data_IF_400336209229
#
_entry.id   IF_400336209229
#
_cell.length_a   1.000
_cell.length_b   1.000
_cell.length_c   1.000
_cell.angle_alpha   90.00
_cell.angle_beta   90.00
_cell.angle_gamma   90.00
#
_symmetry.space_group_name_H-M   'P 1'
#
loop_
_entity.id
_entity.type
_entity.pdbx_description
1 polymer ?
#
# COMPACT_ATOMS: atom_id res chain seq x y z
N UNK A 1 -7.57 -2.10 -26.22
CA UNK A 1 -7.44 -1.26 -25.51
C UNK A 1 -7.62 -1.80 -23.74
N UNK A 2 -8.69 -1.71 -23.34
CA UNK A 2 -8.62 -2.06 -21.87
C UNK A 2 -8.57 -3.46 -21.61
N UNK A 3 -8.22 -4.32 -22.20
CA UNK A 3 -7.32 -5.66 -22.28
C UNK A 3 -6.06 -5.85 -21.86
N UNK A 4 -5.65 -4.56 -22.97
CA UNK A 4 -4.11 -4.30 -22.71
C UNK A 4 -3.59 -3.82 -21.50
N UNK A 5 -4.32 -2.55 -21.26
CA UNK A 5 -4.11 -1.51 -19.71
C UNK A 5 -4.35 -2.93 -18.58
N UNK A 6 -5.31 -3.75 -18.48
CA UNK A 6 -5.60 -4.86 -17.83
C UNK A 6 -4.45 -5.52 -17.42
N UNK A 7 -3.62 -6.15 -18.78
CA UNK A 7 -2.97 -7.43 -18.49
C UNK A 7 -1.31 -6.55 -18.26
N UNK A 8 -1.35 -5.41 -18.84
CA UNK A 8 -0.16 -4.68 -18.42
C UNK A 8 -0.10 -3.80 -17.48
N UNK A 9 -1.35 -4.13 -16.27
CA UNK A 9 -0.89 -3.82 -14.81
C UNK A 9 -0.97 -4.69 -14.14
N UNK A 10 -1.76 -6.22 -14.37
CA UNK A 10 -1.07 -7.09 -13.65
C UNK A 10 -0.04 -7.76 -13.70
N UNK A 11 0.69 -7.60 -15.00
CA UNK A 11 1.97 -8.03 -15.40
C UNK A 11 2.81 -7.08 -14.55
N UNK A 12 2.90 -5.58 -14.69
CA UNK A 12 3.91 -4.66 -14.52
C UNK A 12 3.80 -4.97 -12.89
N UNK A 13 2.63 -5.17 -12.14
CA UNK A 13 1.94 -5.44 -10.48
C UNK A 13 2.77 -6.75 -10.44
N UNK A 14 2.65 -7.42 -10.62
CA UNK A 14 3.35 -8.83 -10.73
C UNK A 14 4.80 -8.81 -11.09
N UNK A 15 5.38 -8.18 -11.77
CA UNK A 15 6.97 -8.20 -11.73
C UNK A 15 7.41 -7.71 -10.65
N UNK A 16 6.89 -6.32 -10.01
CA UNK A 16 7.31 -5.61 -9.37
C UNK A 16 7.23 -6.48 -7.79
N UNK A 17 6.23 -7.10 -7.35
CA UNK A 17 5.83 -7.81 -6.92
C UNK A 17 7.41 -9.34 -6.54
N UNK A 18 7.24 -9.58 -7.37
CA UNK A 18 7.80 -10.90 -7.80
C UNK A 18 9.82 -10.58 -7.44
N UNK A 19 9.97 -9.68 -8.37
CA UNK A 19 11.50 -8.75 -7.94
C UNK A 19 11.58 -8.53 -6.36
N UNK A 20 10.11 -7.47 -5.65
CA UNK A 20 10.56 -7.37 -4.47
C UNK A 20 10.61 -8.34 -3.28
N UNK A 21 9.64 -9.38 -3.79
CA UNK A 21 10.08 -10.70 -2.67
C UNK A 21 11.03 -11.54 -3.08
N UNK A 22 11.30 -11.68 -3.91
CA UNK A 22 12.84 -12.32 -4.01
C UNK A 22 13.81 -11.52 -3.27
N UNK A 23 14.21 -10.61 -3.68
CA UNK A 23 15.18 -9.48 -3.36
C UNK A 23 14.93 -9.66 -1.26
N UNK A 24 13.54 -9.99 -0.79
CA UNK A 24 13.72 -10.10 -0.09
C UNK A 24 13.46 -11.70 1.01
N UNK A 25 14.12 -12.51 -0.15
CA UNK A 25 14.53 -13.86 0.56
C UNK A 25 13.57 -14.89 0.18
N UNK A 26 12.52 -14.09 -0.64
CA UNK A 26 11.03 -15.09 -0.47
C UNK A 26 11.36 -16.40 -1.80
N UNK A 27 12.50 -15.89 -2.32
CA UNK A 27 12.52 -17.53 -3.22
C UNK A 27 12.36 -19.24 -2.76
N UNK A 28 13.35 -18.97 -1.56
CA UNK A 28 13.43 -20.38 -0.93
C UNK A 28 12.58 -21.11 -0.29
N UNK A 29 11.47 -20.50 -0.39
CA UNK A 29 9.61 -21.05 0.03
C UNK A 29 9.98 -22.56 0.01
N UNK A 30 9.57 -23.00 1.10
CA UNK A 30 9.23 -24.78 0.55
C UNK A 30 7.74 -24.65 -0.45
N UNK A 31 7.55 -25.77 -0.96
CA UNK A 31 6.55 -26.49 -1.84
C UNK A 31 6.80 -25.38 -3.27
N UNK A 32 7.35 -24.63 -3.53
CA UNK A 32 7.10 -24.07 -4.40
C UNK A 32 6.44 -22.43 -4.17
N UNK A 33 6.13 -22.24 -3.13
CA UNK A 33 4.83 -21.25 -2.62
C UNK A 33 5.59 -19.92 -3.50
N UNK A 34 6.66 -19.93 -3.80
CA UNK A 34 6.78 -18.16 -4.73
C UNK A 34 5.58 -17.52 -5.25
N UNK A 35 5.45 -18.38 -6.68
CA UNK A 35 4.50 -17.61 -7.15
C UNK A 35 3.07 -17.34 -6.58
N UNK A 36 2.55 -18.13 -5.49
CA UNK A 36 1.58 -17.86 -5.13
C UNK A 36 1.58 -16.33 -3.95
N UNK A 37 2.96 -16.65 -3.03
CA UNK A 37 3.03 -15.15 -2.47
C UNK A 37 3.13 -14.25 -3.43
N UNK A 38 3.52 -14.08 -4.76
CA UNK A 38 3.69 -13.06 -5.77
C UNK A 38 1.62 -12.68 -6.09
N UNK A 39 1.27 -13.83 -6.15
CA UNK A 39 -0.13 -13.25 -6.39
C UNK A 39 -0.82 -12.72 -5.39
N UNK A 40 -0.64 -13.47 -4.01
CA UNK A 40 -1.10 -12.57 -2.65
C UNK A 40 -0.83 -11.46 -2.58
N UNK A 41 0.79 -11.14 -2.92
CA UNK A 41 1.21 -9.72 -2.89
C UNK A 41 0.13 -8.91 -3.90
N UNK A 42 -0.23 -9.00 -4.79
CA UNK A 42 -0.55 -8.27 -5.84
C UNK A 42 -2.26 -8.16 -5.39
N UNK A 43 -2.63 -8.99 -5.06
CA UNK A 43 -4.15 -8.96 -4.06
C UNK A 43 -4.06 -7.99 -3.27
N UNK A 44 -3.48 -7.99 -2.55
CA UNK A 44 -3.03 -7.50 -0.97
C UNK A 44 -2.49 -5.78 -1.48
N UNK A 45 -1.96 -5.41 -2.49
CA UNK A 45 -1.87 -4.50 -3.15
C UNK A 45 -3.13 -3.12 -3.61
N UNK A 46 -4.12 -4.16 -3.84
CA UNK A 46 -5.30 -3.80 -4.53
C UNK A 46 -6.14 -3.12 -3.20
N UNK A 47 -6.11 -3.88 -1.48
CA UNK A 47 -6.92 -3.50 -0.59
C UNK A 47 -8.04 -4.53 -0.37
N UNK A 48 -7.12 -6.26 -0.99
CA UNK A 48 -7.78 -7.69 -1.01
C UNK A 48 -6.86 -8.05 0.66
N UNK A 49 -8.60 -8.51 1.24
CA UNK A 49 -7.88 -9.06 2.61
C UNK A 49 -7.59 -10.47 2.43
N UNK A 50 -6.51 -11.21 2.89
CA UNK A 50 -6.52 -12.65 3.21
C UNK A 50 -6.00 -12.58 4.50
N UNK A 51 -7.22 -13.72 4.60
CA UNK A 51 -7.00 -14.15 6.48
C UNK A 51 -6.27 -15.55 6.05
N UNK A 52 -5.37 -15.67 6.75
CA UNK A 52 -4.55 -17.21 7.26
C UNK A 52 -5.16 -17.82 7.70
N UNK A 53 -6.26 -18.91 7.14
CA UNK A 53 -6.63 -19.91 8.17
C UNK A 53 -6.27 -20.74 8.13
N UNK A 54 -5.25 -21.23 9.76
CA UNK A 54 -4.83 -22.71 9.90
C UNK A 54 -5.91 -23.03 10.80
N UNK A 55 -6.27 -24.83 10.27
CA UNK A 55 -6.31 -25.12 11.35
C UNK A 55 -5.93 -26.09 12.81
N UNK A 56 -5.76 -25.21 13.44
CA UNK A 56 -4.87 -25.53 14.38
C UNK A 56 -6.29 -25.81 15.83
N UNK A 57 -6.70 -27.33 15.95
CA UNK A 57 -8.30 -26.95 16.80
C UNK A 57 -8.21 -26.65 17.45
N UNK A 58 -8.82 -25.82 18.23
CA UNK A 58 -9.62 -24.94 19.11
C UNK A 58 -8.63 -24.99 20.39
N UNK A 59 -7.62 -24.43 20.07
CA UNK A 59 -6.38 -23.41 21.23
C UNK A 59 -5.32 -23.02 20.11
N UNK A 60 -5.38 -22.54 19.09
CA UNK A 60 -4.88 -21.55 18.69
C UNK A 60 -5.15 -21.00 17.37
N UNK A 61 -6.59 -20.34 17.71
CA UNK A 61 -7.05 -19.52 16.35
C UNK A 61 -6.10 -17.94 16.08
N UNK A 62 -5.01 -18.24 15.43
CA UNK A 62 -4.07 -17.30 15.09
C UNK A 62 -4.73 -16.22 14.00
N UNK A 63 -5.40 -14.91 14.57
CA UNK A 63 -5.41 -14.36 13.60
C UNK A 63 -4.10 -13.50 12.65
N UNK A 64 -3.25 -13.98 12.28
CA UNK A 64 -2.30 -13.27 11.42
C UNK A 64 -3.00 -12.63 10.14
N UNK A 65 -3.47 -11.31 10.36
CA UNK A 65 -3.86 -10.44 9.54
C UNK A 65 -2.71 -9.37 9.19
N UNK A 66 -1.73 -9.31 8.59
CA UNK A 66 -0.79 -8.68 7.96
C UNK A 66 -1.50 -7.72 7.33
N UNK A 67 -1.71 -6.43 7.53
CA UNK A 67 -2.58 -5.78 6.35
C UNK A 67 -1.54 -4.54 5.98
N UNK A 68 -0.38 -4.97 5.71
CA UNK A 68 0.64 -4.01 5.21
C UNK A 68 0.33 -3.77 3.54
N UNK A 69 0.22 -3.21 3.13
CA UNK A 69 -0.27 -2.50 1.58
C UNK A 69 1.32 -2.35 0.82
N UNK A 70 1.76 -3.75 0.29
CA UNK A 70 2.74 -2.66 -0.82
C UNK A 70 2.48 -1.95 -1.72
N UNK A 71 2.72 -0.35 -1.47
CA UNK A 71 2.49 0.79 -1.97
C UNK A 71 3.05 0.49 -3.45
N UNK A 72 4.36 -0.05 -3.34
CA UNK A 72 4.82 0.29 -4.74
C UNK A 72 4.43 -0.65 -5.37
N UNK A 73 3.74 -1.72 -5.50
CA UNK A 73 2.65 -2.74 -6.38
C UNK A 73 1.85 -2.14 -6.49
N UNK A 74 1.03 -1.06 -5.48
CA UNK A 74 -0.08 -0.15 -5.49
C UNK A 74 -0.25 0.69 -6.68
N UNK A 75 1.12 1.35 -6.55
CA UNK A 75 1.46 2.33 -7.50
C UNK A 75 1.50 1.92 -8.52
N UNK A 76 2.59 1.05 -8.76
CA UNK A 76 2.86 0.62 -10.35
C UNK A 76 1.69 0.07 -11.20
N UNK A 77 0.79 -0.43 -9.90
CA UNK A 77 -0.50 -0.69 -10.77
C UNK A 77 -1.11 0.10 -11.52
N UNK A 78 -1.27 1.53 -10.17
CA UNK A 78 -2.13 3.14 -10.39
C UNK A 78 -1.95 3.59 -11.77
N UNK A 79 -0.58 3.84 -11.68
CA UNK A 79 0.44 4.52 -13.01
C UNK A 79 0.23 3.79 -14.40
N UNK A 80 0.04 2.49 -14.14
CA UNK A 80 -0.09 1.86 -15.73
C UNK A 80 -1.80 1.69 -16.41
N UNK A 81 -2.99 1.76 -14.95
CA UNK A 81 -3.99 1.53 -14.96
C UNK A 81 -4.12 3.25 -15.42
N UNK A 82 -3.71 4.18 -15.03
CA UNK A 82 -4.30 5.50 -15.06
C UNK A 82 -3.68 6.04 -16.52
N UNK A 83 -1.87 5.65 -16.88
CA UNK A 83 -1.58 5.80 -18.37
C UNK A 83 -2.43 5.34 -19.26
N UNK A 84 -2.96 3.98 -18.92
CA UNK A 84 -3.96 2.92 -19.79
C UNK A 84 -5.45 3.52 -19.98
N UNK A 85 -5.67 4.71 -19.24
CA UNK A 85 -7.28 4.71 -19.22
C UNK A 85 -7.34 6.45 -19.87
N UNK A 86 -5.99 7.18 -19.73
CA UNK A 86 -5.98 8.21 -19.96
C UNK A 86 -5.74 8.56 -21.66
N UNK A 87 -5.24 7.18 -22.22
CA UNK A 87 -4.49 7.15 -23.55
C UNK A 87 -5.29 7.40 -24.43
N UNK A 88 -6.55 6.89 -24.41
CA UNK A 88 -7.88 6.78 -25.77
C UNK A 88 -8.42 8.75 -25.43
N UNK A 89 -8.24 9.11 -24.37
CA UNK A 89 -8.95 10.11 -24.00
C UNK A 89 -7.49 11.04 -24.96
N UNK A 90 -6.31 11.22 -24.92
CA UNK A 90 -5.16 11.94 -25.55
C UNK A 90 -5.71 12.33 -27.01
N UNK A 91 -5.96 10.46 -27.55
CA UNK A 91 -6.29 10.14 -29.29
C UNK A 91 -7.67 10.66 -29.52
N UNK A 92 -8.40 11.50 -29.11
CA UNK A 92 -9.91 12.03 -29.10
C UNK A 92 -10.47 10.48 -29.60
N UNK A 93 -10.57 9.21 -28.96
CA UNK A 93 -11.14 8.00 -29.21
C UNK A 93 -12.69 7.89 -28.62
N UNK A 94 -12.57 8.84 -27.33
CA UNK A 94 -13.96 8.94 -26.46
C UNK A 94 -14.33 10.52 -26.89
N UNK A 95 -15.59 10.60 -27.46
CA UNK A 95 -15.94 12.09 -28.12
C UNK A 95 -16.96 12.54 -26.97
N UNK A 96 -17.53 11.84 -25.83
CA UNK A 96 -18.53 12.29 -24.78
C UNK A 96 -18.71 11.03 -23.19
N UNK A 97 -19.41 11.59 -22.29
CA UNK A 97 -19.23 11.59 -20.94
C UNK A 97 -20.13 10.05 -21.07
N UNK A 98 -20.96 9.61 -21.78
CA UNK A 98 -21.09 8.27 -22.32
C UNK A 98 -20.54 6.69 -22.78
N UNK A 99 -20.07 7.38 -23.29
CA UNK A 99 -18.67 6.86 -23.89
C UNK A 99 -17.27 6.64 -23.00
N UNK A 100 -17.02 7.37 -22.08
CA UNK A 100 -15.81 7.48 -20.93
C UNK A 100 -16.43 6.84 -19.95
N UNK A 101 -17.90 6.64 -20.07
CA UNK A 101 -18.51 5.51 -18.36
C UNK A 101 -18.17 4.26 -19.23
N UNK A 102 -18.93 3.87 -20.20
CA UNK A 102 -18.55 2.79 -21.03
C UNK A 102 -17.14 2.28 -21.41
N UNK A 103 -16.03 3.08 -21.36
CA UNK A 103 -14.78 2.93 -21.30
C UNK A 103 -14.39 2.53 -20.02
N UNK A 104 -14.33 3.22 -18.91
CA UNK A 104 -14.36 3.02 -17.77
C UNK A 104 -15.10 1.53 -17.13
N UNK A 105 -16.44 1.57 -17.88
CA UNK A 105 -16.92 -0.01 -17.31
C UNK A 105 -16.45 -1.59 -17.66
N UNK A 106 -15.95 -0.88 -19.01
CA UNK A 106 -14.97 -2.12 -19.96
C UNK A 106 -13.56 -2.30 -19.01
N UNK A 107 -13.27 -1.23 -18.65
CA UNK A 107 -11.56 -1.22 -17.88
C UNK A 107 -12.37 -2.25 -16.72
N UNK A 108 -13.49 -1.40 -15.95
CA UNK A 108 -13.42 -2.05 -14.54
C UNK A 108 -14.30 -3.74 -14.42
N UNK A 109 -14.44 -4.16 -15.64
CA UNK A 109 -15.15 -5.23 -16.12
C UNK A 109 -14.09 -6.41 -16.06
N UNK A 110 -13.14 -6.05 -16.97
CA UNK A 110 -11.70 -6.67 -17.14
C UNK A 110 -10.77 -6.58 -15.63
N UNK A 111 -10.78 -5.70 -15.46
CA UNK A 111 -10.28 -5.57 -14.11
C UNK A 111 -10.61 -6.81 -12.85
N UNK A 112 -12.03 -6.47 -12.89
CA UNK A 112 -12.63 -7.46 -11.39
C UNK A 112 -12.43 -8.81 -12.09
N UNK A 113 -12.70 -9.43 -13.48
CA UNK A 113 -12.61 -10.80 -13.78
C UNK A 113 -11.16 -10.90 -13.62
N UNK A 114 -9.54 -10.16 -13.69
CA UNK A 114 -8.16 -10.63 -13.32
C UNK A 114 -8.13 -10.68 -11.99
N UNK A 115 -8.95 -10.22 -11.23
CA UNK A 115 -8.68 -9.64 -9.79
C UNK A 115 -9.51 -11.16 -9.15
N UNK A 116 -10.52 -11.50 -9.30
CA UNK A 116 -11.25 -12.93 -9.29
C UNK A 116 -10.28 -13.76 -9.74
N UNK A 117 -10.19 -14.16 -11.15
CA UNK A 117 -9.36 -14.81 -11.17
C UNK A 117 -7.98 -15.27 -10.16
N UNK A 118 -7.26 -14.18 -9.83
CA UNK A 118 -5.92 -14.11 -9.04
C UNK A 118 -6.13 -14.48 -7.89
N UNK A 119 -7.64 -14.05 -7.01
CA UNK A 119 -7.95 -14.18 -5.66
C UNK A 119 -8.81 -15.92 -5.67
N UNK A 120 -8.96 -16.64 -6.58
CA UNK A 120 -9.52 -17.65 -6.97
C UNK A 120 -8.47 -18.77 -7.28
N UNK A 121 -7.09 -18.22 -7.61
CA UNK A 121 -5.68 -18.76 -7.89
C UNK A 121 -4.94 -18.92 -6.74
N UNK A 122 -5.69 -17.73 -5.44
CA UNK A 122 -5.31 -17.75 -4.54
C UNK A 122 -5.46 -18.97 -3.17
N UNK A 123 -6.81 -18.77 -3.34
CA UNK A 123 -7.88 -19.88 -2.86
C UNK A 123 -7.18 -21.68 -2.61
N UNK A 124 -6.07 -22.22 -2.97
CA UNK A 124 -5.73 -22.95 -2.61
C UNK A 124 -5.16 -23.55 -1.14
N UNK A 125 -5.62 -24.24 -0.75
CA UNK A 125 -5.36 -24.91 0.42
C UNK A 125 -3.89 -25.66 0.79
N UNK A 126 -3.09 -25.46 1.75
CA UNK A 126 -1.61 -25.77 1.90
C UNK A 126 -1.96 -26.49 2.87
N UNK A 127 -1.55 -27.94 3.06
CA UNK A 127 -0.69 -28.47 4.11
C UNK A 127 0.57 -27.56 4.07
N UNK A 128 1.28 -27.08 5.27
CA UNK A 128 2.06 -26.49 5.54
C UNK A 128 3.12 -27.78 6.46
N UNK A 129 3.96 -28.38 6.16
CA UNK A 129 4.97 -29.61 6.55
C UNK A 129 5.44 -28.41 7.89
N UNK A 130 5.71 -28.53 9.27
CA UNK A 130 6.21 -28.07 10.24
C UNK A 130 7.70 -28.43 10.33
N UNK A 131 8.00 -29.54 9.19
CA UNK A 131 9.30 -29.89 9.23
C UNK A 131 9.54 -31.18 10.55
N UNK A 132 10.38 -31.73 10.17
CA UNK A 132 11.03 -33.14 11.45
C UNK A 132 11.35 -32.35 12.89
N UNK A 133 10.68 -31.34 13.43
CA UNK A 133 10.27 -30.94 14.64
C UNK A 133 9.50 -31.51 15.53
N UNK A 134 9.49 -31.38 17.11
CA UNK A 134 8.70 -31.48 17.99
C UNK A 134 6.90 -31.31 17.66
N UNK A 135 6.59 -30.25 16.85
CA UNK A 135 5.33 -30.28 16.22
C UNK A 135 4.64 -31.01 15.02
N UNK A 136 5.85 -31.47 14.05
CA UNK A 136 5.44 -32.69 13.38
C UNK A 136 5.08 -33.92 13.93
N UNK A 137 5.99 -34.34 15.06
CA UNK A 137 5.43 -35.25 15.68
C UNK A 137 4.42 -35.81 16.15
N UNK A 138 3.76 -34.52 16.91
CA UNK A 138 2.18 -34.52 17.13
C UNK A 138 1.00 -34.15 16.36
N UNK A 139 1.45 -33.55 15.16
CA UNK A 139 0.90 -33.43 14.20
C UNK A 139 0.53 -35.01 13.25
N UNK A 140 1.27 -35.48 13.24
CA UNK A 140 1.60 -37.51 12.90
C UNK A 140 0.97 -38.43 14.40
N UNK A 141 0.70 -37.78 15.22
CA UNK A 141 -0.18 -38.59 16.61
C UNK A 141 -1.44 -38.37 16.67
N UNK A 142 -2.19 -37.38 15.80
CA UNK A 142 -3.69 -36.63 15.81
C UNK A 142 -4.33 -36.81 14.53
N UNK A 143 -3.53 -37.16 13.15
CA UNK A 143 -3.91 -37.18 11.83
C UNK A 143 -4.49 -35.91 11.83
N UNK A 144 -3.60 -34.69 12.07
CA UNK A 144 -4.08 -33.65 11.83
C UNK A 144 -2.74 -32.63 11.21
N UNK A 145 -2.52 -32.86 9.84
CA UNK A 145 -1.56 -31.74 9.17
C UNK A 145 -1.85 -30.79 9.41
N UNK A 146 -1.25 -29.94 10.00
CA UNK A 146 -1.43 -28.32 9.54
C UNK A 146 -2.10 -27.79 8.16
N UNK A 147 -3.11 -27.37 7.86
CA UNK A 147 -3.60 -26.83 6.48
C UNK A 147 -3.65 -25.45 6.50
N UNK A 148 -2.64 -24.37 6.24
CA UNK A 148 -2.59 -23.22 5.89
C UNK A 148 -3.15 -22.69 5.06
N UNK A 149 -5.08 -22.36 4.85
CA UNK A 149 -5.23 -22.27 4.02
C UNK A 149 -5.41 -20.76 3.23
N UNK A 150 -5.06 -19.62 2.49
CA UNK A 150 -5.49 -18.52 2.37
C UNK A 150 -6.91 -18.66 1.97
N UNK A 151 -7.96 -18.31 2.85
CA UNK A 151 -9.32 -17.94 2.84
C UNK A 151 -9.57 -16.68 2.15
N UNK A 152 -9.05 -16.60 0.66
CA UNK A 152 -9.52 -15.21 0.40
C UNK A 152 -11.08 -14.90 0.39
N UNK A 153 -11.62 -13.83 1.21
CA UNK A 153 -12.79 -13.06 0.90
C UNK A 153 -12.95 -12.58 -0.26
N UNK A 154 -13.50 -13.51 -1.57
CA UNK A 154 -13.12 -13.19 -2.77
C UNK A 154 -14.43 -11.70 -3.02
N UNK A 155 -15.65 -12.08 -2.56
CA UNK A 155 -16.78 -10.93 -2.23
C UNK A 155 -15.90 -9.31 -1.79
N UNK A 156 -14.92 -9.39 -0.62
CA UNK A 156 -14.66 -8.32 -0.12
C UNK A 156 -12.98 -7.88 -1.39
N UNK A 157 -12.46 -9.05 -1.34
CA UNK A 157 -11.14 -8.60 -2.07
C UNK A 157 -11.68 -7.86 -3.88
N UNK A 158 -12.88 -8.14 -4.27
CA UNK A 158 -13.72 -7.77 -5.45
C UNK A 158 -14.07 -6.51 -5.20
N UNK A 159 -14.15 -6.01 -4.21
CA UNK A 159 -15.43 -5.06 -2.91
C UNK A 159 -14.05 -3.64 -3.42
N UNK A 160 -13.01 -4.21 -2.38
CA UNK A 160 -11.71 -3.07 -2.51
C UNK A 160 -11.22 -2.96 -3.63
N UNK A 161 -10.36 -3.66 -4.74
CA UNK A 161 -9.99 -3.83 -5.51
C UNK A 161 -11.31 -3.10 -6.74
N UNK A 162 -12.51 -2.70 -6.44
CA UNK A 162 -13.27 -1.79 -7.34
C UNK A 162 -13.05 0.03 -7.48
N UNK A 163 -12.93 -0.35 -5.14
CA UNK A 163 -12.81 1.06 -4.77
C UNK A 163 -11.62 1.54 -5.21
N UNK A 164 -10.12 0.72 -5.06
CA UNK A 164 -8.98 0.90 -5.68
C UNK A 164 -9.02 1.65 -6.84
N UNK A 165 -9.63 0.80 -8.01
CA UNK A 165 -9.87 0.84 -9.61
C UNK A 165 -10.82 2.08 -9.58
N UNK A 166 -11.60 2.50 -9.07
CA UNK A 166 -12.52 4.01 -8.92
C UNK A 166 -11.69 5.28 -8.89
N UNK A 167 -10.71 5.12 -7.27
CA UNK A 167 -9.77 5.72 -6.63
C UNK A 167 -8.84 6.35 -7.87
N UNK A 168 -8.48 5.19 -8.64
CA UNK A 168 -7.38 5.50 -9.47
C UNK A 168 -8.25 6.42 -10.61
N UNK A 169 -8.82 5.85 -10.82
CA UNK A 169 -9.93 6.49 -12.56
C UNK A 169 -9.86 7.73 -12.20
N UNK A 170 -10.73 8.32 -10.84
CA UNK A 170 -11.19 9.60 -10.04
C UNK A 170 -9.92 10.66 -10.14
N UNK A 171 -8.81 10.14 -9.75
CA UNK A 171 -7.62 11.04 -9.42
C UNK A 171 -6.68 11.05 -10.49
N UNK A 172 -7.12 9.77 -11.82
CA UNK A 172 -6.71 10.38 -13.00
C UNK A 172 -7.21 11.14 -14.09
N UNK A 173 -8.80 11.40 -13.56
CA UNK A 173 -10.03 12.16 -14.10
C UNK A 173 -9.30 13.72 -13.65
N UNK A 174 -9.13 13.75 -12.44
CA UNK A 174 -9.00 15.07 -12.18
C UNK A 174 -7.73 15.76 -12.15
N UNK A 175 -7.04 14.96 -12.09
CA UNK A 175 -5.11 15.58 -12.53
C UNK A 175 -5.11 15.92 -13.74
N UNK A 176 -6.33 15.18 -14.87
CA UNK A 176 -6.02 15.36 -16.64
C UNK A 176 -6.62 16.89 -17.17
N UNK A 177 -6.04 17.09 -17.72
CA UNK A 177 -7.07 18.28 -18.69
C UNK A 177 -7.87 17.65 -19.75
N UNK A 178 -8.83 18.31 -20.46
CA UNK A 178 -10.07 18.19 -21.46
C UNK A 178 -10.57 16.31 -21.04
N UNK A 179 -10.93 16.24 -20.45
CA UNK A 179 -11.73 15.13 -19.91
C UNK A 179 -13.29 15.69 -20.81
N UNK A 180 -13.93 14.50 -21.52
CA UNK A 180 -15.21 14.52 -21.81
C UNK A 180 -16.39 14.44 -20.87
N UNK A 181 -16.41 15.12 -19.84
CA UNK A 181 -17.04 15.46 -18.58
C UNK A 181 -18.66 15.93 -19.08
N UNK A 182 -19.65 15.79 -18.18
CA UNK A 182 -20.95 16.05 -18.13
C UNK A 182 -21.19 17.37 -17.86
N UNK A 183 -21.55 18.60 -18.18
CA UNK A 183 -21.21 19.99 -18.31
C UNK A 183 -21.41 20.77 -16.54
N UNK A 184 -22.15 19.85 -15.57
CA UNK A 184 -22.41 19.45 -14.58
C UNK A 184 -20.84 19.25 -13.23
N UNK A 185 -20.48 18.35 -13.96
CA UNK A 185 -18.98 18.11 -13.23
C UNK A 185 -17.57 18.88 -14.05
N UNK A 186 -17.81 19.54 -15.23
CA UNK A 186 -16.99 20.31 -15.69
C UNK A 186 -16.37 21.37 -15.18
N UNK A 187 -17.17 22.43 -14.19
CA UNK A 187 -16.91 23.07 -13.46
C UNK A 187 -16.03 22.64 -12.28
N UNK A 188 -16.36 21.81 -11.40
CA UNK A 188 -15.70 21.77 -9.98
C UNK A 188 -14.40 20.86 -10.55
N UNK A 189 -14.10 20.35 -11.85
CA UNK A 189 -13.49 19.46 -12.18
C UNK A 189 -12.15 20.35 -12.47
N UNK A 190 -12.52 21.22 -13.50
CA UNK A 190 -11.80 22.17 -14.03
C UNK A 190 -10.79 23.07 -12.41
N UNK A 191 -11.92 22.93 -11.76
CA UNK A 191 -11.43 23.61 -10.41
C UNK A 191 -10.49 23.00 -9.23
N UNK A 192 -10.83 21.58 -9.24
CA UNK A 192 -9.87 20.60 -8.48
C UNK A 192 -8.36 20.49 -9.14
N UNK A 193 -8.47 20.12 -10.92
CA UNK A 193 -7.48 19.76 -11.44
C UNK A 193 -6.10 20.49 -10.87
N UNK A 194 -5.72 21.48 -10.77
CA UNK A 194 -4.43 22.32 -10.64
C UNK A 194 -3.92 21.79 -8.96
N UNK A 195 -4.54 21.58 -8.31
CA UNK A 195 -4.52 21.21 -7.35
C UNK A 195 -3.98 19.63 -6.60
N UNK A 196 -5.21 18.96 -7.47
CA UNK A 196 -5.08 17.38 -7.40
C UNK A 196 -3.81 17.40 -8.55
N UNK A 197 -3.49 17.59 -9.40
CA UNK A 197 -2.16 17.32 -10.14
C UNK A 197 -0.93 17.60 -9.00
N UNK A 198 -0.98 18.85 -8.43
CA UNK A 198 0.27 18.94 -7.51
C UNK A 198 0.49 17.86 -6.13
N UNK A 199 -0.89 17.50 -5.92
CA UNK A 199 -0.88 16.03 -4.97
C UNK A 199 -0.28 15.27 -5.73
N UNK A 200 -0.83 14.87 -6.52
CA UNK A 200 -0.20 13.29 -7.27
C UNK A 200 1.69 14.18 -7.28
N UNK A 201 1.62 15.32 -8.21
CA UNK A 201 3.23 15.49 -8.21
C UNK A 201 3.99 15.37 -6.52
N UNK A 202 3.59 15.79 -5.86
CA UNK A 202 3.78 15.65 -4.66
C UNK A 202 4.33 14.07 -4.03
N UNK A 203 3.33 13.20 -3.94
CA UNK A 203 3.27 12.17 -3.62
C UNK A 203 4.83 11.54 -4.62
N UNK A 204 4.16 11.59 -5.74
CA UNK A 204 5.59 11.11 -6.76
C UNK A 204 7.14 11.88 -6.38
N UNK A 205 6.86 12.77 -6.23
CA UNK A 205 8.36 13.51 -5.63
C UNK A 205 8.78 12.54 -4.24
N UNK A 206 7.88 12.80 -3.57
CA UNK A 206 8.18 11.83 -2.27
C UNK A 206 8.91 10.57 -2.73
N UNK A 207 8.53 9.61 -3.45
CA UNK A 207 9.09 8.45 -3.77
C UNK A 207 9.94 8.16 -4.83
N UNK A 208 10.20 9.31 -5.38
CA UNK A 208 11.27 9.48 -6.20
C UNK A 208 12.73 10.09 -5.45
N UNK A 209 12.51 10.90 -4.21
CA UNK A 209 13.43 11.18 -3.50
C UNK A 209 13.81 10.21 -2.56
N UNK A 210 12.74 9.37 -2.11
CA UNK A 210 12.89 8.47 -1.34
C UNK A 210 13.82 7.48 -1.91
N UNK A 211 13.44 7.12 -3.57
CA UNK A 211 14.12 6.35 -4.59
C UNK A 211 15.94 6.87 -4.59
N UNK A 212 16.39 7.55 -4.63
CA UNK A 212 17.53 7.94 -4.63
C UNK A 212 18.22 8.03 -3.53
N UNK A 213 17.60 8.11 -2.36
CA UNK A 213 18.08 8.11 -0.98
C UNK A 213 18.48 6.18 -1.11
N UNK A 214 16.82 5.77 -1.16
CA UNK A 214 17.10 4.18 -1.10
C UNK A 214 18.65 3.66 -2.11
N UNK A 215 18.91 4.45 -3.20
CA UNK A 215 19.57 3.76 -3.87
C UNK A 215 21.13 4.01 -3.87
N UNK A 216 21.26 5.49 -3.80
CA UNK A 216 22.72 6.22 -2.16
C UNK A 216 22.84 5.11 -1.25
N UNK A 217 22.24 4.70 -0.62
CA UNK A 217 22.38 3.69 0.56
C UNK A 217 22.32 2.33 0.20
N UNK A 218 21.97 1.71 -0.94
CA UNK A 218 22.31 0.47 -1.40
C UNK A 218 23.90 0.72 -1.88
N UNK A 219 24.14 1.33 -2.37
CA UNK A 219 25.78 1.67 -3.30
C UNK A 219 26.51 2.03 -1.91
N UNK A 220 26.24 2.99 -1.11
CA UNK A 220 27.51 3.00 0.13
C UNK A 220 27.09 2.11 1.82
N UNK A 221 26.18 1.42 1.60
CA UNK A 221 25.93 0.53 2.97
C UNK A 221 25.82 -0.98 2.62
N UNK A 222 26.12 -1.57 1.54
CA UNK A 222 25.93 -2.89 1.40
C UNK A 222 24.69 -3.88 1.44
N UNK A 223 23.84 -3.22 1.92
CA UNK A 223 22.49 -3.95 1.94
C UNK A 223 21.49 -3.98 0.90
N UNK A 224 22.30 -4.34 -0.48
CA UNK A 224 21.50 -4.10 -1.87
C UNK A 224 20.22 -4.97 -1.51
N UNK A 225 20.39 -6.07 -1.49
CA UNK A 225 19.06 -7.17 -1.73
C UNK A 225 17.88 -6.47 -0.79
N UNK A 226 18.09 -6.13 0.51
CA UNK A 226 16.73 -5.63 1.35
C UNK A 226 16.70 -4.21 0.84
N UNK A 227 17.08 -3.28 0.23
CA UNK A 227 17.19 -2.24 0.39
C UNK A 227 15.83 -2.15 -1.33
N UNK A 228 16.27 -3.13 -2.03
CA UNK A 228 15.32 -3.43 -3.23
C UNK A 228 14.08 -4.11 -3.11
N UNK A 229 14.37 -4.64 -2.19
CA UNK A 229 12.91 -4.94 -1.45
C UNK A 229 11.91 -4.36 -0.89
N UNK A 230 12.87 -2.85 -0.40
CA UNK A 230 12.33 -1.67 0.19
C UNK A 230 11.35 -1.02 -0.98
N UNK A 231 12.46 -0.82 -1.99
CA UNK A 231 12.06 0.00 -2.90
C UNK A 231 10.73 -0.76 -3.90
N UNK A 232 10.77 -2.25 -3.87
CA UNK A 232 9.89 -2.69 -4.81
C UNK A 232 8.48 -3.06 -3.74
N UNK A 233 8.51 -3.45 -2.79
CA UNK A 233 7.31 -3.30 -1.64
C UNK A 233 6.85 -1.68 -1.24
N UNK A 234 7.58 -1.12 -0.68
CA UNK A 234 7.56 -0.86 0.19
C UNK A 234 7.63 0.63 0.38
N UNK A 235 8.57 1.10 -0.57
CA UNK A 235 8.90 2.54 -0.62
C UNK A 235 8.02 3.74 -0.28
N UNK A 236 6.47 3.72 -1.16
CA UNK A 236 5.28 4.72 -0.82
C UNK A 236 5.06 4.35 0.75
N UNK A 237 5.27 3.83 1.16
CA UNK A 237 4.78 3.59 2.43
C UNK A 237 5.67 4.54 3.31
N UNK A 238 7.31 4.50 3.27
CA UNK A 238 7.77 5.19 3.81
C UNK A 238 7.58 6.50 3.72
N UNK A 239 7.90 6.70 2.56
CA UNK A 239 7.66 8.36 2.07
C UNK A 239 6.63 9.03 2.49
N UNK A 240 5.79 8.56 2.24
CA UNK A 240 4.73 9.09 2.87
C UNK A 240 4.24 9.09 4.21
N UNK A 241 4.72 8.20 4.82
CA UNK A 241 4.91 7.96 6.29
C UNK A 241 5.93 9.42 6.70
N UNK A 242 6.87 9.20 6.18
CA UNK A 242 7.98 10.58 6.39
C UNK A 242 7.12 12.14 6.14
N UNK A 243 6.15 12.43 4.97
CA UNK A 243 5.61 13.21 4.34
C UNK A 243 4.37 13.46 5.46
N UNK A 244 4.37 12.30 6.31
CA UNK A 244 3.26 13.06 7.30
C UNK A 244 3.40 13.35 8.72
N UNK A 245 5.17 12.91 9.07
CA UNK A 245 5.81 12.80 10.04
C UNK A 245 6.27 14.60 9.94
N UNK A 246 6.47 14.78 8.87
CA UNK A 246 7.01 16.32 8.37
C UNK A 246 6.56 17.32 8.64
N UNK A 247 4.83 17.08 8.43
CA UNK A 247 3.94 17.72 8.51
C UNK A 247 3.21 18.04 10.23
N UNK A 248 4.13 17.20 11.14
CA UNK A 248 3.82 16.69 12.15
C UNK A 248 3.06 15.85 12.90
N UNK A 249 2.14 14.71 12.36
CA UNK A 249 1.68 13.84 12.42
C UNK A 249 2.24 12.83 13.49
N UNK A 250 1.14 12.54 14.27
CA UNK A 250 1.74 10.99 15.03
C UNK A 250 1.15 9.50 14.81
N UNK A 251 1.84 8.84 14.47
CA UNK A 251 1.64 7.33 14.23
C UNK A 251 2.11 6.46 15.13
N UNK A 252 1.62 5.76 15.83
CA UNK A 252 1.17 4.39 16.51
C UNK A 252 1.35 3.05 16.18
N UNK A 253 2.62 2.63 16.42
CA UNK A 253 3.26 1.33 16.05
C UNK A 253 3.96 0.12 16.80
N UNK A 254 4.38 -0.96 16.57
CA UNK A 254 4.89 -1.95 16.78
C UNK A 254 5.38 -2.70 15.89
N UNK A 255 6.84 -3.34 15.91
CA UNK A 255 7.74 -4.46 14.47
C UNK A 255 7.81 -5.40 15.92
N UNK A 256 6.89 -6.90 15.13
CA UNK A 256 7.25 -7.96 15.76
C UNK A 256 7.67 -9.12 15.09
N UNK A 257 8.87 -9.64 15.64
CA UNK A 257 9.54 -10.63 14.89
C UNK A 257 10.94 -10.59 14.53
N UNK A 258 11.35 -11.88 13.79
CA UNK A 258 12.79 -11.51 13.02
C UNK A 258 12.38 -11.79 11.85
N UNK A 259 11.10 -11.61 10.98
CA UNK A 259 10.60 -11.90 9.77
C UNK A 259 9.68 -10.52 8.96
N UNK A 260 10.33 -9.58 9.42
CA UNK A 260 9.72 -8.22 8.93
C UNK A 260 10.54 -7.79 7.76
N UNK A 261 9.79 -7.82 6.85
CA UNK A 261 10.18 -6.15 5.78
C UNK A 261 11.47 -5.43 6.13
N UNK A 262 12.52 -5.53 5.36
CA UNK A 262 13.32 -4.54 6.24
C UNK A 262 13.21 -3.12 6.25
N UNK A 263 13.25 -3.08 7.34
CA UNK A 263 12.72 -1.51 7.91
C UNK A 263 14.27 -0.77 8.04
N UNK A 264 13.97 0.45 7.90
CA UNK A 264 15.06 1.55 7.89
C UNK A 264 15.23 1.65 9.36
N UNK A 265 16.42 1.60 9.69
CA UNK A 265 17.56 1.31 11.16
C UNK A 265 17.10 2.07 12.46
N UNK A 266 16.31 3.37 12.15
CA UNK A 266 15.51 4.60 12.64
C UNK A 266 14.14 4.01 13.52
N UNK A 267 13.54 3.63 12.35
CA UNK A 267 12.22 2.66 12.59
C UNK A 267 11.94 1.52 13.45
N UNK A 268 13.62 0.60 12.91
CA UNK A 268 13.77 -0.58 13.72
C UNK A 268 13.76 -0.04 14.95
N UNK A 269 15.22 0.77 15.68
CA UNK A 269 15.44 1.09 16.97
C UNK A 269 14.03 1.28 17.60
N UNK A 270 13.28 1.96 16.99
CA UNK A 270 12.00 2.61 17.70
C UNK A 270 11.13 1.67 18.01
N UNK A 271 10.54 0.67 16.48
CA UNK A 271 9.25 0.47 16.50
C UNK A 271 9.73 -1.02 17.46
N UNK A 272 10.68 -2.11 17.45
CA UNK A 272 11.16 -3.08 18.10
C UNK A 272 11.57 -3.18 19.90
N UNK A 273 10.23 -2.66 20.20
CA UNK A 273 9.87 -2.42 21.65
C UNK A 273 8.96 -3.14 21.76
N UNK A 274 8.48 -4.05 23.10
CA UNK A 274 7.18 -5.02 23.86
C UNK A 274 6.16 -3.89 24.13
N UNK A 275 6.20 -2.68 24.00
CA UNK A 275 5.13 -1.69 23.74
C UNK A 275 4.56 -1.17 22.55
N UNK A 276 3.35 -0.59 22.09
CA UNK A 276 3.08 0.20 21.05
C UNK A 276 3.86 1.48 21.05
N UNK A 277 4.84 1.83 20.57
CA UNK A 277 5.69 2.84 20.30
C UNK A 277 5.18 4.14 19.38
N UNK A 278 5.34 5.42 20.09
CA UNK A 278 4.56 6.75 19.47
C UNK A 278 5.72 7.25 19.03
N UNK A 279 5.44 6.96 16.84
CA UNK A 279 6.15 7.71 16.14
C UNK A 279 5.96 9.02 16.09
N UNK A 280 6.52 9.72 16.33
CA UNK A 280 6.79 11.52 16.09
C UNK A 280 7.87 12.38 15.71
N UNK A 281 7.62 13.53 15.19
CA UNK A 281 9.31 14.12 14.98
C UNK A 281 10.09 13.90 16.18
N UNK A 282 9.21 14.19 17.65
CA UNK A 282 10.32 14.31 18.25
C UNK A 282 11.30 13.43 19.12
N UNK A 283 9.92 11.97 19.09
CA UNK A 283 10.88 10.74 19.41
C UNK A 283 11.85 10.25 18.19
N UNK A 284 11.68 10.88 17.56
CA UNK A 284 12.38 10.35 16.04
C UNK A 284 13.85 10.88 16.23
N UNK A 285 13.73 12.62 16.12
CA UNK A 285 14.94 13.27 17.05
C UNK A 285 15.77 12.77 18.19
N UNK A 286 15.24 12.38 18.63
CA UNK A 286 15.99 11.83 20.34
C UNK A 286 16.59 10.94 19.77
N UNK A 287 16.40 9.85 18.92
CA UNK A 287 17.40 9.23 18.21
C UNK A 287 18.19 9.39 17.31
N UNK A 288 17.66 10.42 16.11
CA UNK A 288 18.59 11.09 14.77
C UNK A 288 18.12 12.34 14.95
N UNK A 289 18.92 13.17 15.40
CA UNK A 289 18.89 15.12 15.00
C UNK A 289 18.60 15.10 13.48
N UNK A 290 18.77 14.03 12.42
CA UNK A 290 18.85 14.77 11.06
C UNK A 290 17.35 14.52 10.67
N UNK A 291 16.55 14.18 11.16
CA UNK A 291 15.07 13.81 11.23
C UNK A 291 13.98 15.06 10.96
N UNK A 292 15.31 16.22 11.47
CA UNK A 292 14.65 17.84 11.01
C UNK A 292 14.60 17.93 9.66
N UNK A 293 15.35 17.39 8.98
CA UNK A 293 15.82 17.71 7.50
C UNK A 293 14.25 17.43 6.89
N UNK A 294 13.15 16.23 7.88
CA UNK A 294 11.62 16.14 6.77
C UNK A 294 10.89 17.26 6.84
N UNK A 295 10.73 18.45 7.99
CA UNK A 295 10.64 19.85 8.15
C UNK A 295 11.03 20.57 6.72
N UNK A 296 12.16 20.31 6.76
CA UNK A 296 13.02 21.19 5.43
C UNK A 296 12.03 20.83 3.78
N UNK A 297 12.25 19.34 3.64
CA UNK A 297 12.20 18.49 2.54
C UNK A 297 10.61 18.92 2.43
N UNK A 298 9.29 18.43 3.42
CA UNK A 298 8.17 19.13 2.88
C UNK A 298 8.04 20.48 2.80
N UNK A 299 8.82 21.50 3.51
CA UNK A 299 8.37 22.90 3.46
C UNK A 299 8.83 23.09 1.83
N UNK A 300 9.73 22.21 1.09
CA UNK A 300 10.63 22.66 -0.06
C UNK A 300 9.53 22.16 -1.11
N UNK A 301 9.03 20.81 -1.03
CA UNK A 301 8.61 20.12 -1.70
C UNK A 301 6.56 20.59 -1.59
N UNK A 302 6.26 21.06 -0.45
CA UNK A 302 5.03 21.86 -0.40
C UNK A 302 4.91 23.12 -1.36
N UNK A 303 5.91 23.79 -1.01
CA UNK A 303 5.83 25.37 -1.99
C UNK A 303 6.07 25.14 -3.15
N UNK A 304 6.98 23.78 -3.61
CA UNK A 304 7.05 23.63 -5.06
C UNK A 304 5.70 22.97 -5.54
N UNK A 305 4.79 22.05 -4.64
CA UNK A 305 3.47 21.55 -5.12
C UNK A 305 2.61 22.88 -5.20
N UNK A 306 2.28 23.82 -3.84
CA UNK A 306 1.52 24.60 -4.13
C UNK A 306 2.00 26.13 -5.43
N UNK A 307 2.95 26.57 -5.68
CA UNK A 307 3.66 26.74 -6.94
C UNK A 307 3.50 26.08 -8.35
N UNK A 308 3.20 24.81 -8.42
CA UNK A 308 2.48 23.98 -9.72
C UNK A 308 0.89 23.86 -9.48
N UNK A 309 -0.11 23.95 -8.35
CA UNK A 309 -1.19 24.57 -8.40
C UNK A 309 -1.54 25.79 -9.44
N UNK A 310 -0.50 27.33 -8.46
CA UNK A 310 -1.13 28.51 -9.33
C UNK A 310 -0.99 28.25 -10.42
N UNK A 311 0.29 27.86 -11.03
CA UNK A 311 0.80 28.06 -12.34
C UNK A 311 -0.33 27.51 -13.16
N UNK A 312 -0.75 26.37 -12.59
CA UNK A 312 -2.01 25.59 -13.68
C UNK A 312 -3.20 25.83 -13.47
N UNK A 313 -3.22 27.21 -12.31
CA UNK A 313 -4.42 27.82 -12.24
C UNK A 313 -4.99 29.25 -13.32
N UNK A 314 -6.54 29.21 -13.51
CA UNK A 314 -6.90 29.94 -14.08
C UNK A 314 -6.81 31.39 -13.56
N UNK A 315 -6.54 32.74 -14.34
CA UNK A 315 -6.05 34.14 -14.07
C UNK A 315 -6.41 34.89 -12.98
N UNK A 316 -7.87 34.19 -12.56
CA UNK A 316 -8.82 34.68 -12.44
C UNK A 316 -9.11 34.86 -10.66
N UNK A 317 -8.47 33.87 -9.93
CA UNK A 317 -8.09 33.15 -8.54
C UNK A 317 -8.02 33.98 -7.98
N UNK A 318 -8.82 34.31 -6.89
CA UNK A 318 -7.95 35.02 -5.30
C UNK A 318 -6.66 34.09 -4.57
N UNK A 319 -6.08 35.11 -4.14
CA UNK A 319 -5.32 34.38 -3.41
C UNK A 319 -5.81 33.54 -2.76
N UNK A 320 -6.00 33.79 -1.52
CA UNK A 320 -6.98 32.84 -0.47
C UNK A 320 -7.48 32.09 -0.78
N UNK A 321 -8.51 32.08 -2.09
CA UNK A 321 -9.05 31.01 -2.35
C UNK A 321 -7.71 29.64 -3.02
N UNK A 322 -6.73 29.61 -3.83
CA UNK A 322 -5.55 29.04 -3.93
C UNK A 322 -5.18 28.19 -2.65
N UNK A 323 -4.65 29.29 -1.52
CA UNK A 323 -4.54 28.59 -0.03
C UNK A 323 -5.54 27.71 0.50
N UNK A 324 -6.73 27.92 0.68
CA UNK A 324 -8.33 27.08 0.70
C UNK A 324 -8.08 25.75 0.01
N UNK A 325 -8.27 25.96 -1.29
CA UNK A 325 -7.92 24.57 -1.96
C UNK A 325 -6.99 24.02 -2.05
N UNK A 326 -5.50 24.25 -1.76
CA UNK A 326 -4.13 23.67 -1.43
C UNK A 326 -4.77 22.79 0.21
N UNK A 327 -5.02 23.54 0.75
CA UNK A 327 -4.96 23.08 2.10
C UNK A 327 -5.88 21.86 2.14
N UNK A 328 -7.54 22.27 1.56
CA UNK A 328 -8.12 20.97 1.11
C UNK A 328 -7.86 19.80 0.88
N UNK A 329 -6.72 19.99 -0.57
CA UNK A 329 -6.38 18.93 -1.21
C UNK A 329 -5.32 18.10 -0.33
N UNK A 330 -4.38 19.06 0.27
CA UNK A 330 -3.34 18.56 1.55
C UNK A 330 -4.46 17.54 2.63
N UNK A 331 -4.95 17.82 3.29
CA UNK A 331 -6.05 17.32 4.58
C UNK A 331 -6.60 15.80 3.46
N UNK A 332 -7.50 16.25 1.77
CA UNK A 332 -7.52 14.68 1.66
C UNK A 332 -6.43 13.74 1.02
N UNK A 333 -5.38 14.31 0.72
CA UNK A 333 -4.10 13.47 0.44
C UNK A 333 -3.34 12.89 1.86
N UNK A 334 -3.45 13.61 2.77
CA UNK A 334 -3.33 12.97 4.40
C UNK A 334 -4.15 12.06 5.02
N UNK A 335 -5.41 11.91 4.70
CA UNK A 335 -6.37 11.37 4.90
C UNK A 335 -6.24 10.17 3.98
N UNK A 336 -5.49 10.13 2.75
CA UNK A 336 -5.87 8.88 1.56
C UNK A 336 -4.29 8.22 2.32
N UNK A 337 -3.49 8.48 2.64
CA UNK A 337 -2.02 8.28 2.98
C UNK A 337 -2.35 7.54 4.41
N UNK A 338 -3.15 8.36 5.52
CA UNK A 338 -3.41 7.53 6.80
C UNK A 338 -4.67 6.11 6.08
N UNK A 339 -5.51 6.21 5.41
CA UNK A 339 -6.08 4.89 4.93
C UNK A 339 -5.93 4.14 4.65
N UNK A 340 -4.28 4.42 3.16
CA UNK A 340 -4.01 3.51 2.93
C UNK A 340 -2.60 2.75 3.52
N UNK A 341 -1.66 3.47 4.74
CA UNK A 341 -1.24 3.62 5.33
C UNK A 341 -1.18 2.96 6.79
N UNK A 342 -2.50 2.33 6.92
CA UNK A 342 -3.08 1.86 8.01
C UNK A 342 -2.22 0.52 8.35
N UNK A 343 -1.32 0.64 9.07
CA UNK A 343 -0.40 -0.61 9.06
C UNK A 343 -1.35 -1.47 10.42
N UNK A 344 -1.82 -2.42 10.38
CA UNK A 344 -2.78 -2.72 11.31
C UNK A 344 -1.86 -4.42 11.35
N UNK A 345 -0.89 -4.79 12.29
CA UNK A 345 -0.24 -5.50 12.25
C UNK A 345 -0.57 -5.93 14.19
N UNK A 346 -1.62 -6.90 14.25
CA UNK A 346 -1.84 -7.06 15.39
C UNK A 346 -1.54 -8.58 15.40
N UNK A 347 -0.17 -8.74 16.08
CA UNK A 347 0.24 -10.34 16.74
C UNK A 347 0.05 -10.25 17.95
N UNK A 348 -0.89 -10.38 18.22
CA UNK A 348 -1.21 -11.12 20.06
C UNK A 348 -0.75 -12.18 19.82
N UNK A 349 0.14 -12.69 20.53
CA UNK A 349 0.80 -14.37 20.99
C UNK A 349 -0.16 -13.97 22.29
N UNK A 350 -1.16 -14.91 21.75
CA UNK A 350 -2.08 -15.12 23.36
C UNK A 350 -1.03 -16.87 23.98
N UNK A 351 -0.19 -16.33 24.34
CA UNK A 351 0.84 -17.11 24.98
C UNK A 351 0.08 -17.30 26.33
N UNK A 352 -0.82 -18.37 26.58
CA UNK A 352 -1.67 -18.43 27.60
C UNK A 352 -2.67 -18.35 27.62
N UNK A 353 -3.83 -19.29 27.28
CA UNK A 353 -5.14 -19.63 27.97
C UNK A 353 -5.15 -20.22 29.24
N UNK A 354 -3.94 -19.52 30.57
CA UNK A 354 -3.71 -19.15 31.41
C UNK A 354 -3.36 -18.26 32.11
N UNK A 355 -4.55 -17.29 32.30
CA UNK A 355 -4.77 -15.74 32.94
C UNK A 355 -6.16 -16.18 33.50
N UNK A 356 -7.06 -16.50 33.76
CA UNK A 356 -8.22 -16.36 34.96
C UNK A 356 -8.58 -17.73 35.37
N UNK A 357 -8.00 -18.65 35.96
CA UNK A 357 -8.38 -19.57 37.09
C UNK A 357 -7.12 -19.40 37.89
N UNK A 358 -7.34 -19.45 39.54
CA UNK A 358 -7.18 -19.11 40.90
C UNK A 358 -6.88 -17.71 41.38
N UNK A 359 -8.02 -17.88 42.42
CA UNK A 359 -8.47 -16.79 43.40
C UNK A 359 -7.60 -16.47 44.59
N UNK A 360 -7.82 -15.49 44.99
CA UNK A 360 -7.24 -15.40 46.71
C UNK A 360 -7.42 -13.64 47.02
N UNK A 361 -8.51 -13.34 48.17
CA UNK A 361 -8.33 -12.09 48.69
C UNK A 361 -7.35 -11.80 49.47
N UNK A 362 -6.63 -10.79 49.77
CA UNK A 362 -6.30 -10.01 51.37
C UNK A 362 -4.88 -9.34 51.22
N UNK A 363 -4.44 -8.93 51.81
CA UNK A 363 -3.09 -8.50 52.03
C UNK A 363 -2.52 -6.81 51.42
#
# INVERSE_FOLDING_TARGET
>A
MALLTVVGAMAAMGVVAALGLWAAGAADLPDNAFPRVVVAGVVTAVGGSMELSGDAGALAETHAGVTVLPLSVTLTGALVVGAGFLRPLRHRAVAGAGQLAGWAARLAVLWLAALAGLAFAARQTFAVDLGDGVLGAIGGLFGAEPTVGFTTDVPLTVGFGLLWLLGVLLIALLATRGVPLPARLRRPQASARPVAYAMVALLLAYVAVGLVVALVTAAARGHVAQTFALILLGLPNLTWLALTLGLGATWNGRVDGPFGLPVPHLLDEVLRTPDVSTLNLGTLAEHDHRVWWLVTVDAVLLIAAAFLAAARSPARLRLWEHALRMAVALVLTVLLICLTGRISAHYGLSLLGIGDVGGGLSG
#
